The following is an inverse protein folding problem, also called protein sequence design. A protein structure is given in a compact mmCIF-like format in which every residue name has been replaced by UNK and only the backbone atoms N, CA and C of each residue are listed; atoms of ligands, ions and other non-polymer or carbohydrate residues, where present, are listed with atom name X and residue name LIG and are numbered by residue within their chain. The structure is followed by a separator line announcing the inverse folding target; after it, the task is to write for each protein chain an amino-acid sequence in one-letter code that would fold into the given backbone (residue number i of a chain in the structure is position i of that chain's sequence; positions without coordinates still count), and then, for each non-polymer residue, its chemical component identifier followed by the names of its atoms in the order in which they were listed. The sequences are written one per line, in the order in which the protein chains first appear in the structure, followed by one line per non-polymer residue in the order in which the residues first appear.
data_IF_805176619869
#
_entry.id   IF_805176619869
#
_cell.length_a   1.000
_cell.length_b   1.000
_cell.length_c   1.000
_cell.angle_alpha   90.00
_cell.angle_beta   90.00
_cell.angle_gamma   90.00
#
_symmetry.space_group_name_H-M   'P 1'
#
loop_
_entity.id
_entity.type
_entity.pdbx_description
1 polymer ?
#
# COMPACT_ATOMS: atom_id res chain seq x y z
N UNK A 1 -27.18 16.86 1.98
CA UNK A 1 -25.98 16.75 1.39
C UNK A 1 -25.96 17.08 0.20
N UNK A 2 -25.37 17.80 -0.54
CA UNK A 2 -25.79 17.87 -2.12
C UNK A 2 -25.07 16.49 -2.91
N UNK A 3 -25.46 15.93 -3.53
CA UNK A 3 -24.81 14.32 -4.22
C UNK A 3 -24.07 14.79 -5.19
N UNK A 4 -24.43 15.84 -6.23
CA UNK A 4 -23.51 16.05 -7.63
C UNK A 4 -22.41 16.60 -6.89
N UNK A 5 -22.33 17.53 -6.27
CA UNK A 5 -20.84 17.70 -5.42
C UNK A 5 -20.11 17.04 -4.95
N UNK A 6 -21.15 16.02 -3.94
CA UNK A 6 -20.25 15.25 -3.53
C UNK A 6 -19.73 14.11 -4.43
N UNK A 7 -20.09 13.90 -5.54
CA UNK A 7 -19.57 12.94 -6.83
C UNK A 7 -18.11 13.55 -7.08
N UNK A 8 -17.68 14.88 -7.17
CA UNK A 8 -16.70 15.42 -7.48
C UNK A 8 -16.11 15.07 -8.53
N UNK A 9 -15.04 14.66 -9.44
CA UNK A 9 -14.52 14.48 -10.68
C UNK A 9 -15.00 12.96 -11.52
N UNK A 10 -15.98 12.25 -10.53
CA UNK A 10 -16.38 11.07 -11.21
C UNK A 10 -17.65 11.16 -12.26
N UNK A 11 -18.16 10.32 -12.83
CA UNK A 11 -18.97 10.42 -13.73
C UNK A 11 -20.48 11.29 -12.98
N UNK A 12 -21.37 11.69 -13.58
CA UNK A 12 -22.58 12.64 -13.20
C UNK A 12 -23.67 11.53 -12.91
N UNK A 13 -23.48 10.28 -13.58
CA UNK A 13 -24.31 9.16 -14.05
C UNK A 13 -24.41 7.98 -12.75
N UNK A 14 -23.96 8.16 -11.90
CA UNK A 14 -23.67 7.43 -10.40
C UNK A 14 -24.89 7.77 -9.80
N UNK A 15 -26.19 6.68 -9.54
CA UNK A 15 -27.36 7.41 -8.54
C UNK A 15 -26.90 7.26 -6.87
N UNK A 16 -27.53 7.88 -6.85
CA UNK A 16 -27.54 7.69 -5.03
C UNK A 16 -27.38 6.53 -4.40
N UNK A 17 -26.80 6.08 -3.80
CA UNK A 17 -27.07 4.85 -3.26
C UNK A 17 -26.62 4.98 -1.15
N UNK A 18 -27.15 4.41 -0.32
CA UNK A 18 -26.83 4.73 0.27
C UNK A 18 -25.49 4.22 1.22
N UNK A 19 -24.65 3.15 0.79
CA UNK A 19 -23.59 2.92 0.93
C UNK A 19 -22.24 3.67 0.75
N UNK A 20 -22.66 4.65 -0.45
CA UNK A 20 -21.35 6.10 -0.96
C UNK A 20 -21.35 6.53 -0.25
N UNK A 21 -22.48 6.68 1.64
CA UNK A 21 -21.75 7.66 2.65
C UNK A 21 -22.67 7.54 4.02
N UNK A 22 -21.77 7.65 5.15
CA UNK A 22 -20.52 8.18 5.28
C UNK A 22 -19.17 7.73 4.63
N UNK A 23 -19.46 6.33 4.59
CA UNK A 23 -18.07 5.93 4.93
C UNK A 23 -18.01 4.74 4.05
N UNK A 24 -18.95 4.13 3.75
CA UNK A 24 -18.76 2.90 2.75
C UNK A 24 -17.94 3.15 0.77
N UNK A 25 -18.07 4.45 0.80
CA UNK A 25 -17.78 4.78 -0.16
C UNK A 25 -15.96 4.47 -0.74
N UNK A 26 -15.51 4.31 0.55
CA UNK A 26 -13.99 3.66 0.27
C UNK A 26 -13.85 2.10 -0.91
N UNK A 27 -14.72 1.54 -0.73
CA UNK A 27 -14.88 0.39 -1.10
C UNK A 27 -15.51 0.28 -2.69
N UNK A 28 -15.95 1.80 -3.36
CA UNK A 28 -15.99 1.82 -4.70
C UNK A 28 -15.09 2.14 -5.71
N UNK A 29 -14.69 1.57 -6.68
CA UNK A 29 -13.75 1.81 -7.53
C UNK A 29 -14.07 3.41 -8.30
N UNK A 30 -14.83 3.91 -8.26
CA UNK A 30 -15.85 5.31 -8.71
C UNK A 30 -14.91 6.52 -7.83
N UNK A 31 -14.56 6.16 -6.10
CA UNK A 31 -14.26 6.61 -5.31
C UNK A 31 -13.20 6.68 -4.60
N UNK A 32 -12.19 5.11 -4.57
CA UNK A 32 -11.93 5.22 -3.58
C UNK A 32 -10.97 3.97 -4.41
N UNK A 33 -10.33 3.32 -3.73
CA UNK A 33 -9.54 1.98 -3.53
C UNK A 33 -9.56 0.59 -2.69
N UNK A 34 -10.17 0.90 -2.01
CA UNK A 34 -10.87 -0.66 -0.93
C UNK A 34 -9.64 -0.60 -0.01
N UNK A 35 -9.36 -1.39 0.90
CA UNK A 35 -8.63 -1.52 2.33
C UNK A 35 -6.97 -1.63 1.63
N UNK A 36 -6.67 -2.27 0.09
CA UNK A 36 -5.66 -1.72 -0.38
C UNK A 36 -4.75 -0.49 -0.45
N UNK A 37 -5.73 0.47 -0.97
CA UNK A 37 -5.21 1.78 -1.27
C UNK A 37 -5.54 2.54 -0.37
N UNK A 38 -6.31 2.27 0.76
CA UNK A 38 -6.25 2.70 2.19
C UNK A 38 -5.35 2.49 3.22
N UNK A 39 -4.72 1.25 3.51
CA UNK A 39 -4.17 0.60 4.26
C UNK A 39 -2.69 0.10 3.84
N UNK A 40 -2.78 0.19 2.04
CA UNK A 40 -0.86 -0.26 2.07
C UNK A 40 -0.34 1.06 2.39
N UNK A 41 -0.68 2.18 1.79
CA UNK A 41 0.65 3.18 2.05
C UNK A 41 0.95 2.86 3.57
N UNK A 42 0.24 2.59 4.80
CA UNK A 42 0.51 2.77 6.11
C UNK A 42 1.62 1.97 6.72
N UNK A 43 1.60 1.16 5.70
CA UNK A 43 2.44 -0.81 6.15
C UNK A 43 3.11 -1.11 5.44
N UNK A 44 3.05 -0.67 3.95
CA UNK A 44 4.24 -0.57 3.11
C UNK A 44 5.57 0.20 3.01
N UNK A 45 4.83 1.50 3.69
CA UNK A 45 6.27 2.31 4.07
C UNK A 45 7.18 1.91 4.63
N UNK A 46 6.90 0.76 5.97
CA UNK A 46 7.49 0.38 7.01
C UNK A 46 8.55 -0.31 5.92
N UNK A 47 8.41 -1.59 5.32
CA UNK A 47 9.19 -2.22 4.67
C UNK A 47 9.86 -1.34 3.56
N UNK A 48 9.38 -0.31 2.81
CA UNK A 48 10.10 0.60 2.03
C UNK A 48 11.36 1.22 2.84
N UNK A 49 11.00 1.96 3.68
CA UNK A 49 12.13 2.74 4.40
C UNK A 49 12.63 1.85 5.03
N UNK A 50 12.79 0.58 5.40
CA UNK A 50 13.74 -0.35 6.06
C UNK A 50 14.34 -0.83 5.43
N UNK A 51 14.61 -1.45 4.37
CA UNK A 51 14.63 -1.77 3.40
C UNK A 51 15.47 -1.21 1.88
N UNK A 52 15.25 0.30 1.90
CA UNK A 52 15.58 1.06 1.20
C UNK A 52 14.61 0.88 -0.49
N UNK A 53 13.37 0.24 -0.69
CA UNK A 53 12.89 -0.23 -1.64
C UNK A 53 12.43 0.89 -2.50
N UNK A 54 12.45 0.87 -3.73
CA UNK A 54 11.70 2.28 -4.67
C UNK A 54 10.88 1.64 -5.11
N UNK A 55 11.02 0.76 -6.53
CA UNK A 55 9.19 0.45 -7.18
C UNK A 55 9.92 -0.93 -7.62
N UNK A 56 8.66 -1.64 -7.55
CA UNK A 56 8.47 -3.16 -7.79
C UNK A 56 8.20 -3.24 -9.04
N UNK A 57 9.21 -4.40 -9.94
CA UNK A 57 9.18 -4.16 -11.14
C UNK A 57 7.71 -5.36 -11.76
N UNK A 58 7.52 -6.06 -11.18
CA UNK A 58 6.52 -6.68 -11.43
C UNK A 58 5.54 -6.29 -10.01
N UNK A 59 4.00 -7.27 -10.20
CA UNK A 59 2.98 -6.72 -9.24
C UNK A 59 2.12 -8.11 -9.68
N UNK A 60 1.97 -8.74 -9.28
CA UNK A 60 0.67 -10.16 -9.18
C UNK A 60 -0.17 -10.72 -7.94
N UNK A 61 -1.48 -10.61 -8.28
CA UNK A 61 -2.54 -11.30 -7.66
C UNK A 61 -2.10 -12.50 -6.87
N UNK A 62 -2.42 -12.90 -6.44
CA UNK A 62 -1.59 -14.19 -5.61
C UNK A 62 -3.40 -14.92 -5.25
N UNK A 63 -4.39 -14.01 -4.57
CA UNK A 63 -5.57 -14.73 -4.48
C UNK A 63 -5.78 -13.54 -3.84
N UNK A 64 -7.16 -13.73 -4.79
CA UNK A 64 -8.53 -12.55 -4.43
C UNK A 64 -10.12 -13.67 -5.25
N UNK A 65 -11.10 -12.68 -4.85
CA UNK A 65 -12.15 -12.80 -5.52
C UNK A 65 -12.46 -12.92 -7.48
N UNK A 66 -13.37 -12.65 -7.68
CA UNK A 66 -13.27 -12.53 -9.38
C UNK A 66 -13.30 -10.79 -9.01
N UNK A 67 -12.46 -9.82 -9.93
CA UNK A 67 -12.87 -8.34 -10.26
C UNK A 67 -14.34 -8.20 -10.39
N UNK A 68 -15.12 -7.57 -9.03
CA UNK A 68 -16.19 -6.87 -9.22
C UNK A 68 -16.07 -5.62 -10.21
N UNK A 69 -17.30 -4.88 -11.30
CA UNK A 69 -17.67 -3.92 -11.93
C UNK A 69 -17.06 -2.52 -10.68
N UNK A 70 -17.76 -2.47 -9.81
CA UNK A 70 -18.10 -1.37 -9.38
C UNK A 70 -17.25 -1.31 -7.63
N UNK A 71 -16.55 -2.81 -7.30
CA UNK A 71 -16.80 -3.00 -6.21
C UNK A 71 -15.11 -3.04 -5.65
N UNK A 72 -14.48 -2.42 -4.53
CA UNK A 72 -13.08 -3.56 -4.44
C UNK A 72 -13.19 -4.59 -3.82
N UNK A 73 -12.40 -5.74 -3.71
CA UNK A 73 -12.68 -6.61 -2.73
C UNK A 73 -12.24 -6.85 -1.21
N UNK A 74 -12.92 -7.47 -0.41
CA UNK A 74 -12.79 -7.54 1.01
C UNK A 74 -11.56 -7.94 1.54
N UNK A 75 -10.96 -9.09 1.02
CA UNK A 75 -10.00 -10.35 1.00
C UNK A 75 -8.93 -10.11 -0.80
N UNK A 76 -7.72 -9.93 -0.30
CA UNK A 76 -6.24 -9.58 -1.09
C UNK A 76 -5.33 -10.10 -0.88
N UNK A 77 -4.75 -10.71 -1.68
CA UNK A 77 -3.21 -11.29 -1.62
C UNK A 77 -2.45 -10.37 -2.66
N UNK A 78 -1.80 -10.07 -2.78
CA UNK A 78 -0.42 -9.11 -3.88
C UNK A 78 0.64 -9.16 -3.77
N UNK A 79 1.46 -10.00 -4.43
CA UNK A 79 2.63 -9.41 -4.53
C UNK A 79 3.41 -8.63 -5.66
N UNK A 80 4.11 -7.81 -4.37
CA UNK A 80 5.25 -6.85 -5.47
C UNK A 80 6.33 -7.20 -5.44
N UNK A 81 6.90 -7.62 -6.47
CA UNK A 81 8.21 -8.02 -6.94
C UNK A 81 9.39 -6.77 -7.09
N UNK A 82 10.49 -6.85 -6.72
CA UNK A 82 11.58 -5.62 -6.89
C UNK A 82 12.78 -6.46 -7.15
N UNK A 83 13.52 -5.91 -8.19
CA UNK A 83 14.68 -6.21 -8.96
C UNK A 83 16.09 -5.80 -7.88
N UNK A 84 17.43 -6.79 -8.12
CA UNK A 84 18.01 -6.13 -7.62
C UNK A 84 18.81 -5.03 -7.93
N UNK A 85 18.69 -3.97 -6.49
CA UNK A 85 19.37 -2.69 -7.00
C UNK A 85 20.31 -2.05 -6.19
N UNK A 86 21.98 -1.96 -7.01
CA UNK A 86 23.19 -1.88 -5.74
C UNK A 86 23.38 -3.00 -5.08
N UNK A 87 23.19 -2.23 -3.20
CA UNK A 87 23.59 -3.61 -2.39
C UNK A 87 22.13 -3.99 -1.94
N UNK A 88 20.91 -3.84 -2.24
CA UNK A 88 19.13 -4.08 -2.04
C UNK A 88 19.25 -5.65 -3.18
N UNK A 89 19.40 -6.82 -2.35
CA UNK A 89 18.77 -7.87 -3.26
C UNK A 89 17.73 -8.26 -3.77
N UNK A 90 17.31 -8.86 -4.73
CA UNK A 90 16.11 -9.25 -5.06
C UNK A 90 15.36 -9.46 -3.98
N UNK A 91 14.32 -8.74 -3.67
CA UNK A 91 13.23 -8.54 -2.91
C UNK A 91 11.36 -9.01 -3.53
N UNK A 92 11.06 -9.29 -2.50
CA UNK A 92 9.66 -9.47 -2.73
C UNK A 92 8.64 -8.78 -1.38
N UNK A 93 7.19 -7.82 -1.53
CA UNK A 93 6.97 -7.34 -0.33
C UNK A 93 5.65 -8.62 -1.06
N UNK A 94 4.71 -8.88 0.21
CA UNK A 94 3.27 -9.68 0.17
C UNK A 94 2.60 -8.89 1.07
N UNK A 95 1.79 -8.75 0.40
CA UNK A 95 0.42 -7.96 0.69
C UNK A 95 -0.67 -8.64 1.03
N UNK A 96 -1.04 -8.69 2.35
CA UNK A 96 -2.73 -9.67 2.76
C UNK A 96 -3.65 -8.44 3.50
N UNK A 97 -4.70 -8.92 3.26
CA UNK A 97 -6.27 -7.95 3.82
C UNK A 97 -6.91 -9.02 3.90
N UNK A 98 -8.09 -8.30 4.76
CA UNK A 98 -9.51 -8.83 4.92
C UNK A 98 -9.56 -10.55 6.13
N UNK A 99 -9.65 -11.72 5.08
CA UNK A 99 -9.54 -12.85 5.97
C UNK A 99 -7.96 -13.42 5.43
N UNK A 100 -7.11 -13.00 4.39
CA UNK A 100 -5.96 -13.52 4.03
C UNK A 100 -5.06 -12.89 5.16
N UNK A 101 -4.02 -13.85 5.15
CA UNK A 101 -3.00 -13.52 6.55
C UNK A 101 -2.02 -14.58 6.13
N UNK A 102 -0.47 -14.03 6.43
CA UNK A 102 0.61 -14.57 6.17
C UNK A 102 0.29 -16.45 6.91
N UNK A 103 1.08 -17.17 6.17
CA UNK A 103 0.76 -18.92 6.24
C UNK A 103 1.33 -19.25 7.81
N UNK A 104 2.59 -18.75 8.83
CA UNK A 104 2.88 -18.52 10.11
C UNK A 104 1.89 -18.44 10.99
N UNK A 105 0.83 -17.67 10.82
CA UNK A 105 -0.19 -17.49 11.92
C UNK A 105 -1.14 -18.99 11.92
N UNK A 106 -1.44 -19.60 11.00
CA UNK A 106 -2.08 -21.40 10.89
C UNK A 106 -1.39 -22.22 11.48
N UNK A 107 0.06 -22.36 11.34
CA UNK A 107 0.92 -22.89 11.65
C UNK A 107 1.39 -22.64 12.84
N UNK A 108 1.22 -21.95 13.65
CA UNK A 108 1.11 -21.37 14.80
C UNK A 108 2.25 -21.25 15.51
N UNK A 109 3.56 -19.87 14.14
CA UNK A 109 4.70 -19.91 14.78
C UNK A 109 4.19 -18.21 15.11
N UNK A 110 3.65 -17.16 14.20
CA UNK A 110 2.93 -15.99 14.65
C UNK A 110 2.13 -15.78 16.41
N UNK A 111 2.83 -15.26 16.63
CA UNK A 111 1.20 -15.03 18.12
C UNK A 111 0.42 -14.40 17.74
N UNK A 112 -0.92 -14.20 17.95
CA UNK A 112 -2.10 -13.45 17.72
C UNK A 112 -1.48 -11.72 17.54
N UNK A 113 -2.05 -11.05 16.27
CA UNK A 113 -1.27 -9.55 16.24
C UNK A 113 -2.41 -8.94 15.29
N UNK A 114 -2.66 -8.02 15.50
CA UNK A 114 -3.62 -6.95 14.68
C UNK A 114 -2.99 -6.97 13.21
N UNK A 115 -2.55 -5.22 12.69
CA UNK A 115 -2.07 -5.48 11.36
C UNK A 115 -0.33 -4.88 11.27
N UNK A 116 0.16 -5.27 10.75
CA UNK A 116 1.82 -5.14 11.25
C UNK A 116 2.49 -5.82 9.53
N UNK A 117 3.85 -5.61 9.75
CA UNK A 117 4.81 -5.93 9.03
C UNK A 117 5.65 -7.01 9.60
N UNK A 118 5.74 -8.37 8.57
CA UNK A 118 6.44 -9.33 9.11
C UNK A 118 7.74 -9.59 7.94
N UNK A 119 8.83 -9.25 8.81
CA UNK A 119 10.39 -9.38 7.59
C UNK A 119 10.66 -11.35 8.21
N UNK A 120 10.88 -11.51 6.98
CA UNK A 120 11.76 -12.81 7.07
C UNK A 120 12.81 -12.80 6.65
N UNK A 121 13.71 -13.12 7.45
CA UNK A 121 15.11 -13.21 7.43
C UNK A 121 15.51 -15.20 7.21
N UNK A 122 17.18 -15.37 7.12
CA UNK A 122 17.52 -16.53 6.90
C UNK A 122 17.62 -17.42 8.67
N UNK A 123 17.67 -16.13 9.04
CA UNK A 123 18.08 -16.77 10.65
C UNK A 123 16.99 -16.36 11.36
N UNK A 124 15.71 -16.09 11.38
CA UNK A 124 14.47 -15.58 11.86
C UNK A 124 13.59 -14.19 11.35
N UNK A 125 12.70 -14.33 12.21
CA UNK A 125 11.68 -13.17 11.41
C UNK A 125 11.78 -12.10 12.41
N UNK A 126 11.64 -10.94 11.82
CA UNK A 126 10.75 -9.44 12.48
C UNK A 126 9.50 -9.29 12.06
N UNK A 127 8.29 -9.87 13.39
CA UNK A 127 7.00 -9.51 13.38
C UNK A 127 6.94 -7.85 13.81
N UNK A 128 6.16 -6.71 13.26
CA UNK A 128 6.28 -4.92 14.40
C UNK A 128 5.12 -4.55 13.44
N UNK A 129 5.00 -3.34 14.02
CA UNK A 129 4.11 -2.11 14.05
C UNK A 129 4.68 -0.92 13.98
N UNK A 130 4.19 0.39 14.22
CA UNK A 130 5.31 1.40 14.25
C UNK A 130 5.84 1.47 15.95
N UNK A 131 5.00 0.57 16.76
CA UNK A 131 5.49 0.78 18.11
C UNK A 131 5.98 -0.52 19.11
N UNK A 132 5.65 -1.59 18.27
CA UNK A 132 5.69 -3.27 18.49
C UNK A 132 6.87 -3.92 17.99
N UNK A 133 7.85 -4.34 18.05
CA UNK A 133 8.94 -5.18 17.29
C UNK A 133 8.86 -6.10 18.28
N UNK A 134 8.49 -7.87 17.51
CA UNK A 134 8.99 -9.32 18.10
C UNK A 134 10.14 -9.81 17.05
N UNK A 135 11.41 -10.44 17.65
CA UNK A 135 11.81 -11.65 17.26
C UNK A 135 11.30 -12.68 16.98
N UNK A 136 11.50 -13.59 16.21
CA UNK A 136 10.86 -14.86 16.14
C UNK A 136 11.64 -15.82 15.75
N UNK A 137 12.54 -16.94 16.18
CA UNK A 137 11.64 -17.41 17.55
C UNK A 137 12.02 -17.01 18.49
N UNK A 138 11.42 -16.90 19.57
CA UNK A 138 12.15 -15.68 20.83
C UNK A 138 13.06 -16.40 21.40
N UNK A 139 13.18 -17.85 21.08
CA UNK A 139 14.25 -18.99 22.53
C UNK A 139 15.70 -18.37 21.34
N UNK A 140 15.58 -18.24 19.91
CA UNK A 140 16.74 -17.45 19.76
C UNK A 140 17.50 -16.25 19.96
N UNK A 141 16.52 -15.61 20.47
CA UNK A 141 16.69 -13.75 20.51
C UNK A 141 16.82 -13.56 22.33
N UNK A 142 16.48 -14.59 23.37
CA UNK A 142 16.27 -14.03 24.55
C UNK A 142 17.82 -13.23 24.28
N UNK A 143 19.23 -12.91 24.37
CA UNK A 143 20.29 -12.75 25.01
C UNK A 143 19.93 -11.51 23.47
N UNK A 144 19.13 -11.18 22.58
CA UNK A 144 19.40 -10.06 21.59
C UNK A 144 19.32 -8.64 22.22
N UNK A 145 20.26 -7.85 22.23
CA UNK A 145 20.74 -6.56 22.63
C UNK A 145 19.77 -5.28 21.08
N UNK A 146 19.21 -5.10 21.59
CA UNK A 146 18.97 -3.57 20.69
C UNK A 146 19.50 -2.78 20.16
N UNK A 147 19.49 -2.29 18.97
CA UNK A 147 20.55 -1.25 18.41
C UNK A 147 20.79 0.09 19.04
N UNK A 148 21.34 0.44 19.84
CA UNK A 148 21.34 2.00 20.09
C UNK A 148 19.98 2.87 18.96
N UNK A 149 19.13 3.52 19.33
CA UNK A 149 18.27 4.58 18.89
C UNK A 149 19.21 5.63 17.83
N UNK A 150 19.24 5.01 16.60
CA UNK A 150 19.96 6.21 15.53
C UNK A 150 18.98 7.20 14.87
N UNK A 151 17.71 6.54 14.62
CA UNK A 151 16.72 7.24 13.92
C UNK A 151 15.92 8.31 15.05
N UNK A 152 15.83 9.90 14.87
CA UNK A 152 15.32 10.91 15.79
C UNK A 152 13.57 10.36 16.01
N UNK A 153 12.99 10.91 17.14
CA UNK A 153 11.84 10.31 16.95
C UNK A 153 10.89 11.53 16.36
N UNK A 154 9.65 11.72 15.43
CA UNK A 154 8.89 12.28 14.90
C UNK A 154 8.29 13.16 15.89
N UNK A 155 8.37 14.29 15.52
CA UNK A 155 7.94 15.80 16.42
C UNK A 155 6.08 15.86 15.89
N UNK A 156 5.92 14.89 15.02
CA UNK A 156 4.68 15.15 14.57
C UNK A 156 4.09 15.60 13.33
N UNK A 157 3.01 14.77 12.65
CA UNK A 157 3.30 15.74 11.22
C UNK A 157 2.50 17.17 11.38
N UNK A 158 2.08 17.68 12.10
CA UNK A 158 1.91 18.95 12.12
C UNK A 158 2.58 20.01 12.89
N UNK A 159 3.44 19.47 13.35
CA UNK A 159 4.66 20.23 13.66
C UNK A 159 5.76 20.60 12.80
N UNK A 160 5.76 19.17 11.77
CA UNK A 160 7.04 19.43 10.72
C UNK A 160 5.80 20.04 9.97
N UNK A 161 4.70 20.25 9.88
CA UNK A 161 4.42 20.95 8.47
C UNK A 161 4.40 22.51 8.61
N UNK A 162 4.29 22.72 9.93
CA UNK A 162 4.66 24.10 10.62
C UNK A 162 5.57 24.65 10.19
N UNK A 163 6.67 23.78 10.46
CA UNK A 163 8.36 24.47 10.76
C UNK A 163 8.90 24.23 8.99
N UNK A 164 7.93 23.76 8.06
CA UNK A 164 8.42 23.68 6.73
C UNK A 164 8.10 24.55 6.03
N UNK A 165 7.19 25.18 6.82
CA UNK A 165 5.99 26.67 6.22
C UNK A 165 7.04 27.91 6.68
N UNK A 166 7.60 27.74 7.83
CA UNK A 166 8.45 28.75 8.47
C UNK A 166 9.72 28.56 8.24
N UNK A 167 10.18 27.95 7.47
CA UNK A 167 11.53 27.78 7.14
C UNK A 167 12.23 27.06 6.15
N UNK A 168 11.03 26.43 5.18
CA UNK A 168 11.68 26.04 3.74
C UNK A 168 12.16 25.01 3.91
N UNK A 169 11.88 23.97 5.15
CA UNK A 169 12.52 22.66 5.66
C UNK A 169 11.64 21.73 4.95
N UNK A 170 11.97 20.40 4.37
CA UNK A 170 11.65 19.54 3.69
C UNK A 170 10.56 18.42 5.07
N UNK A 171 9.66 18.33 4.72
CA UNK A 171 8.86 17.55 5.94
C UNK A 171 8.92 15.68 5.29
N UNK A 172 8.98 15.03 6.28
CA UNK A 172 9.34 13.48 6.14
C UNK A 172 8.33 12.31 5.57
N UNK A 173 7.44 12.63 5.16
CA UNK A 173 6.14 12.30 4.19
C UNK A 173 5.92 13.80 2.92
N UNK A 174 6.56 13.85 1.95
CA UNK A 174 6.56 15.05 0.97
C UNK A 174 6.08 14.45 0.02
N UNK A 175 5.84 14.52 -0.93
CA UNK A 175 5.26 14.26 -2.82
C UNK A 175 6.11 13.48 -3.13
N UNK A 176 7.38 13.66 -2.80
CA UNK A 176 8.76 12.75 -3.69
C UNK A 176 8.85 11.21 -3.21
N UNK A 177 8.25 11.21 -1.91
CA UNK A 177 8.07 9.33 -1.66
C UNK A 177 6.77 9.28 -1.64
N UNK A 178 5.75 10.00 -0.74
CA UNK A 178 4.37 9.71 -0.74
C UNK A 178 3.50 9.30 -1.98
N UNK A 179 3.80 9.66 -3.08
CA UNK A 179 3.22 9.57 -4.46
C UNK A 179 3.75 8.48 -5.09
N UNK A 180 4.99 8.09 -5.59
CA UNK A 180 5.72 6.95 -5.88
C UNK A 180 5.03 5.74 -4.96
N UNK A 181 4.87 5.47 -3.40
CA UNK A 181 4.29 4.76 -2.58
C UNK A 181 2.83 4.82 -2.79
N UNK A 182 2.12 5.51 -3.11
CA UNK A 182 0.65 5.51 -3.46
C UNK A 182 0.70 4.78 -4.65
N UNK A 183 1.65 5.37 -5.66
CA UNK A 183 1.64 4.65 -6.67
C UNK A 183 1.40 3.09 -7.06
N UNK A 184 2.46 2.30 -5.94
CA UNK A 184 3.09 0.94 -6.08
C UNK A 184 1.30 0.66 -5.44
N UNK A 185 0.89 1.28 -4.62
CA UNK A 185 -0.25 0.54 -3.83
C UNK A 185 -1.32 0.49 -4.76
N UNK A 186 -1.58 1.24 -5.72
CA UNK A 186 -2.34 1.94 -6.85
C UNK A 186 -2.28 0.39 -8.24
N UNK A 187 -1.39 0.27 -8.22
CA UNK A 187 -0.57 -0.91 -9.18
C UNK A 187 -1.12 -2.29 -8.81
N UNK A 188 -1.49 -2.62 -7.37
CA UNK A 188 -2.01 -3.46 -7.24
C UNK A 188 -3.59 -3.79 -7.32
N UNK A 189 -4.15 -3.29 -7.09
CA UNK A 189 -5.62 -2.23 -7.48
C UNK A 189 -5.91 -2.53 -9.34
N UNK A 190 -4.86 -2.09 -9.80
CA UNK A 190 -4.96 -2.45 -11.43
C UNK A 190 -5.11 -3.74 -11.61
N UNK A 191 -3.66 -4.65 -10.96
CA UNK A 191 -3.86 -5.98 -11.16
C UNK A 191 -4.90 -6.90 -11.01
N UNK A 192 -5.28 -6.32 -9.89
CA UNK A 192 -6.50 -6.77 -9.40
C UNK A 192 -7.96 -6.77 -10.15
N UNK A 193 -8.13 -5.35 -10.53
CA UNK A 193 -9.62 -5.11 -11.24
C UNK A 193 -9.28 -5.54 -12.85
N UNK A 194 -8.30 -5.92 -13.53
CA UNK A 194 -8.02 -6.30 -14.49
C UNK A 194 -7.90 -8.19 -14.87
N UNK A 195 -7.77 -8.62 -13.92
CA UNK A 195 -7.30 -10.30 -12.82
C UNK A 195 -6.00 -10.28 -14.02
N UNK A 196 -5.39 -9.67 -13.81
CA UNK A 196 -3.38 -9.71 -15.00
C UNK A 196 -2.38 -9.67 -13.74
N UNK A 197 -1.05 -10.16 -14.53
CA UNK A 197 -0.07 -10.01 -14.20
C UNK A 197 0.56 -8.59 -14.73
N UNK A 198 1.25 -7.41 -13.53
CA UNK A 198 1.40 -6.72 -14.86
C UNK A 198 2.95 -6.09 -14.15
N UNK A 199 3.80 -6.13 -15.40
CA UNK A 199 4.87 -5.59 -15.35
C UNK A 199 4.98 -3.69 -15.51
N UNK A 200 5.79 -3.37 -14.58
CA UNK A 200 5.89 -1.96 -14.28
C UNK A 200 7.60 -1.73 -14.81
N UNK A 201 7.21 -0.18 -15.76
CA UNK A 201 8.48 1.00 -15.90
C UNK A 201 7.78 1.93 -15.32
N UNK A 202 8.67 1.84 -14.00
CA UNK A 202 8.80 3.52 -13.51
C UNK A 202 9.00 4.65 -14.03
N UNK A 203 10.24 4.25 -14.93
CA UNK A 203 11.16 5.76 -15.65
C UNK A 203 10.04 6.30 -16.63
N UNK A 204 9.40 5.30 -17.17
CA UNK A 204 8.04 5.85 -18.06
C UNK A 204 6.79 6.09 -17.77
N UNK A 205 6.68 5.55 -16.54
CA UNK A 205 5.63 5.99 -16.28
C UNK A 205 4.49 4.71 -16.77
N UNK A 206 4.84 3.44 -17.12
CA UNK A 206 3.83 2.74 -17.93
C UNK A 206 3.93 0.94 -16.91
N UNK A 207 2.42 0.61 -17.65
CA UNK A 207 2.33 -0.79 -17.43
C UNK A 207 2.55 -1.21 -18.80
N UNK A 208 3.21 -2.88 -18.43
CA UNK A 208 3.89 -3.39 -19.41
C UNK A 208 2.86 -5.24 -19.65
N UNK A 209 3.00 -5.02 -20.97
CA UNK A 209 2.19 -6.93 -20.88
C UNK A 209 0.99 -6.92 -20.73
N UNK A 210 0.33 -5.80 -20.18
CA UNK A 210 -1.21 -5.95 -20.17
C UNK A 210 -1.95 -4.71 -21.07
N UNK A 211 -2.55 -4.55 -22.14
CA UNK A 211 -2.91 -3.43 -22.64
C UNK A 211 -4.06 -2.61 -21.96
N UNK A 212 -5.22 -3.66 -21.25
CA UNK A 212 -6.19 -3.01 -20.65
C UNK A 212 -6.09 -2.83 -19.28
N UNK A 213 -4.71 -2.62 -18.66
CA UNK A 213 -4.32 -2.42 -17.43
C UNK A 213 -3.87 -0.79 -17.30
N UNK A 214 -3.21 -0.62 -18.59
CA UNK A 214 -2.69 0.79 -19.10
C UNK A 214 -3.85 1.64 -18.79
N UNK A 215 -5.32 1.47 -19.56
CA UNK A 215 -6.37 2.03 -19.28
C UNK A 215 -6.65 2.46 -17.94
N UNK A 216 -6.41 1.92 -16.88
CA UNK A 216 -6.75 2.13 -15.57
C UNK A 216 -5.50 3.34 -14.49
N UNK A 217 -4.29 3.72 -15.54
CA UNK A 217 -3.42 4.47 -15.32
C UNK A 217 -4.14 5.96 -15.24
N UNK A 218 -4.92 6.27 -16.21
CA UNK A 218 -5.32 7.60 -16.14
C UNK A 218 -7.03 7.82 -15.81
N UNK A 219 -7.55 8.99 -14.88
CA UNK A 219 -8.73 8.64 -14.46
C UNK A 219 -9.73 9.90 -15.67
N UNK A 220 -10.83 9.36 -16.10
CA UNK A 220 -11.54 10.39 -16.96
C UNK A 220 -12.57 11.27 -15.99
N UNK A 221 -11.68 12.49 -16.13
CA UNK A 221 -12.18 14.02 -15.03
C UNK A 221 -14.03 14.14 -16.03
N UNK A 222 -14.90 14.12 -14.96
CA UNK A 222 -16.20 14.73 -15.87
C UNK A 222 -16.20 15.97 -16.52
N UNK A 223 -16.54 17.14 -17.34
CA UNK A 223 -16.74 18.14 -17.40
C UNK A 223 -16.66 19.24 -16.43
N UNK A 224 -16.30 19.98 -16.25
CA UNK A 224 -16.20 21.07 -15.16
C UNK A 224 -14.82 20.66 -14.22
N UNK A 225 -14.33 19.46 -13.70
CA UNK A 225 -13.69 18.84 -12.78
C UNK A 225 -12.14 18.43 -13.46
N UNK A 226 -11.45 19.12 -14.80
CA UNK A 226 -10.52 19.18 -15.03
C UNK A 226 -9.20 19.26 -14.37
N UNK A 227 -8.41 18.93 -14.48
CA UNK A 227 -6.85 19.61 -13.95
C UNK A 227 -5.43 19.92 -14.71
#
# INVERSE_FOLDING_TARGET
MNYNLWLGPTSKNIPYHPTHHPFNWRQWWDFAGGTLADLGCHHIDLSHWALGLQNPSQIKVINGPQPDSESTPYSLTVDFHYKAEGKQPKTKIRWYHGDHRPPHFKEGILPKWGNGSLFIGDKGMLLTDYSKHLLLPQKDFIDFERPKPSIPPSIGHHKEWINAIKTGSKTTCNFDYAGPLTEIVLLGNIAHRTNSTIDWDYKQMKITGHPKAAEFMNHQYRSGWEL
#
